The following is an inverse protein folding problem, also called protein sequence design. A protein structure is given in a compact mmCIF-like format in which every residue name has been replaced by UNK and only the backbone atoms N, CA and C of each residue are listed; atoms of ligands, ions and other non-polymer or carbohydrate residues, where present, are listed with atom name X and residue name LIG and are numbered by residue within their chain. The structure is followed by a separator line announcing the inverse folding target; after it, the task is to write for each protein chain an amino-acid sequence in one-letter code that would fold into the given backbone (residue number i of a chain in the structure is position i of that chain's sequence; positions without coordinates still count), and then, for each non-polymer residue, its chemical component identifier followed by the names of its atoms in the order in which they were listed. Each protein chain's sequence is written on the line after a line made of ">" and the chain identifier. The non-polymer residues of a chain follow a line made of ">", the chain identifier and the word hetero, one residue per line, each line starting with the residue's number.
data_IF_180193866207
#
_entry.id   IF_180193866207
#
_cell.length_a   1.000
_cell.length_b   1.000
_cell.length_c   1.000
_cell.angle_alpha   90.00
_cell.angle_beta   90.00
_cell.angle_gamma   90.00
#
_symmetry.space_group_name_H-M   'P 1'
#
loop_
_entity.id
_entity.type
_entity.pdbx_description
1 polymer ?
#
# COMPACT_ATOMS: atom_id res chain seq x y z
N UNK A 1 -0.88 -3.76 25.81
CA UNK A 1 -0.64 -2.58 24.69
C UNK A 1 -1.54 -3.47 23.46
N UNK A 2 -2.87 -3.32 23.31
CA UNK A 2 -3.79 -4.05 22.08
C UNK A 2 -3.84 -3.03 21.45
N UNK A 3 -3.25 -3.21 20.06
CA UNK A 3 -3.70 -1.86 19.09
C UNK A 3 -4.57 -2.80 18.38
N UNK A 4 -6.54 -2.21 18.72
CA UNK A 4 -7.46 -1.62 18.48
C UNK A 4 -7.57 -2.96 16.85
N UNK A 5 -7.95 -4.28 16.70
CA UNK A 5 -8.14 -4.41 15.86
C UNK A 5 -9.80 -4.18 15.27
N UNK A 6 -9.52 -3.14 15.22
CA UNK A 6 -11.12 -2.62 14.80
C UNK A 6 -10.94 -3.14 13.11
N UNK A 7 -12.52 -3.31 13.27
CA UNK A 7 -12.67 -4.02 11.86
C UNK A 7 -12.04 -3.91 10.66
N UNK A 8 -11.14 -4.16 9.94
CA UNK A 8 -11.02 -3.37 8.76
C UNK A 8 -11.82 -4.38 7.54
N UNK A 9 -12.13 -3.28 7.06
CA UNK A 9 -12.66 -3.68 5.63
C UNK A 9 -11.80 -4.23 4.34
N UNK A 10 -12.14 -5.48 4.45
CA UNK A 10 -11.58 -6.07 3.22
C UNK A 10 -12.24 -5.97 1.73
N UNK A 11 -11.28 -4.99 0.64
CA UNK A 11 -11.55 -4.46 -0.32
C UNK A 11 -11.05 -5.73 -1.11
N UNK A 12 -11.87 -6.06 -2.12
CA UNK A 12 -11.12 -7.23 -3.57
C UNK A 12 -11.27 -8.35 -3.00
N UNK A 13 -10.55 -9.36 -3.67
CA UNK A 13 -9.56 -9.23 -4.61
C UNK A 13 -9.94 -9.01 -5.97
N UNK A 14 -9.18 -8.07 -6.82
CA UNK A 14 -9.01 -8.23 -8.54
C UNK A 14 -8.04 -9.28 -8.75
N UNK A 15 -8.64 -10.32 -9.63
CA UNK A 15 -7.78 -11.30 -11.01
C UNK A 15 -8.78 -12.49 -10.04
N UNK A 16 -7.77 -13.24 -10.53
CA UNK A 16 -7.64 -15.11 -10.41
C UNK A 16 -7.74 -15.12 -9.02
N UNK A 17 -8.85 -16.48 -8.60
CA UNK A 17 -8.74 -16.89 -7.63
C UNK A 17 -8.03 -18.11 -7.34
N UNK A 18 -7.42 -18.80 -8.09
CA UNK A 18 -6.28 -19.82 -8.44
C UNK A 18 -4.98 -19.27 -7.64
N UNK A 19 -4.10 -20.37 -7.04
CA UNK A 19 -3.31 -19.81 -6.72
C UNK A 19 -3.58 -20.13 -4.64
N UNK A 20 -2.06 -20.30 -4.03
CA UNK A 20 -2.25 -20.15 -2.74
C UNK A 20 -2.58 -18.92 -2.00
N UNK A 21 -3.74 -18.49 -1.16
CA UNK A 21 -3.94 -17.26 -0.53
C UNK A 21 -2.86 -17.00 0.31
N UNK A 22 -2.70 -15.32 0.35
CA UNK A 22 -1.89 -14.74 1.15
C UNK A 22 -2.44 -13.36 1.59
N UNK A 23 -1.52 -13.10 3.26
CA UNK A 23 -3.02 -12.19 3.50
C UNK A 23 -1.48 -11.09 4.61
N UNK A 24 -1.29 -9.88 4.36
CA UNK A 24 -0.47 -8.94 5.17
C UNK A 24 -1.23 -8.33 5.71
N UNK A 25 -3.01 -8.94 6.24
CA UNK A 25 -3.71 -7.80 7.29
C UNK A 25 -2.81 -7.07 8.22
N UNK A 26 -3.06 -6.12 8.43
CA UNK A 26 -2.33 -4.91 9.67
C UNK A 26 -0.89 -4.98 9.32
N UNK A 27 -0.16 -4.44 8.31
CA UNK A 27 0.82 -4.68 7.82
C UNK A 27 1.00 -3.39 6.92
N UNK A 28 0.91 -2.07 7.64
CA UNK A 28 0.29 -0.98 7.19
C UNK A 28 1.48 -0.02 6.68
N UNK A 29 2.44 -0.12 7.18
CA UNK A 29 3.90 0.24 7.15
C UNK A 29 5.05 -0.06 6.35
N UNK A 30 4.68 0.34 5.24
CA UNK A 30 5.45 0.08 3.93
C UNK A 30 6.66 0.95 4.11
N UNK A 31 7.97 0.41 3.71
CA UNK A 31 8.99 1.22 3.05
C UNK A 31 9.43 0.59 2.03
N UNK A 32 9.20 -0.11 1.05
CA UNK A 32 9.71 -0.40 0.30
C UNK A 32 8.59 -1.59 -1.14
N UNK A 33 8.50 -1.12 -1.85
CA UNK A 33 7.46 -3.00 -2.92
C UNK A 33 8.53 -3.01 -3.84
N UNK A 34 8.96 -3.97 -3.90
CA UNK A 34 9.79 -4.99 -4.80
C UNK A 34 8.61 -5.72 -5.97
N UNK A 35 8.47 -5.41 -7.25
CA UNK A 35 7.97 -6.35 -8.15
C UNK A 35 8.65 -6.72 -9.40
N UNK A 36 8.51 -7.68 -9.62
CA UNK A 36 8.84 -8.13 -10.73
C UNK A 36 7.52 -8.72 -11.92
N UNK A 37 7.78 -8.86 -13.09
CA UNK A 37 6.17 -8.17 -14.14
C UNK A 37 7.12 -8.86 -15.68
N UNK A 38 5.86 -8.76 -16.53
CA UNK A 38 6.15 -8.99 -18.00
C UNK A 38 5.15 -8.66 -18.58
N UNK A 39 4.46 -9.17 -19.34
CA UNK A 39 2.95 -9.20 -19.50
C UNK A 39 2.02 -9.86 -18.44
N UNK A 40 2.40 -9.92 -17.24
CA UNK A 40 1.47 -10.06 -15.78
C UNK A 40 2.52 -9.91 -14.64
N UNK A 41 1.92 -9.71 -13.61
CA UNK A 41 2.87 -9.40 -12.04
C UNK A 41 3.62 -10.98 -11.79
N UNK A 42 4.08 -10.70 -11.92
CA UNK A 42 5.49 -12.55 -11.94
C UNK A 42 5.61 -12.64 -10.38
N UNK A 43 6.21 -11.37 -9.21
CA UNK A 43 5.71 -11.60 -7.93
C UNK A 43 6.23 -10.20 -7.47
N UNK A 44 5.26 -9.77 -6.41
CA UNK A 44 5.43 -9.15 -4.92
C UNK A 44 5.94 -9.15 -3.75
N UNK A 45 6.77 -8.92 -3.56
CA UNK A 45 7.19 -8.62 -2.22
C UNK A 45 7.14 -7.15 -1.63
N UNK A 46 7.43 -6.79 -0.12
CA UNK A 46 7.19 -6.28 0.51
C UNK A 46 8.40 -6.12 1.68
N UNK A 47 9.17 -4.42 1.97
CA UNK A 47 9.87 -4.64 3.35
C UNK A 47 8.56 -3.42 3.90
N UNK A 48 8.97 -4.04 5.26
CA UNK A 48 7.86 -3.11 6.57
C UNK A 48 8.68 -2.65 7.34
N UNK A 49 8.01 -1.27 7.87
CA UNK A 49 9.04 -0.87 9.43
C UNK A 49 8.01 -1.67 10.26
N UNK A 50 8.69 -2.49 11.36
CA UNK A 50 8.52 -3.02 12.40
C UNK A 50 8.57 -3.47 13.55
N UNK A 51 8.46 -2.24 14.46
CA UNK A 51 9.29 -1.85 15.74
C UNK A 51 10.55 -1.65 15.78
N UNK A 52 10.30 -0.85 15.01
CA UNK A 52 12.04 0.18 14.62
C UNK A 52 13.27 -0.85 13.98
N UNK A 53 12.81 -2.12 13.23
CA UNK A 53 13.53 -2.99 12.36
C UNK A 53 12.94 -2.70 10.75
N UNK A 54 13.39 -3.16 9.79
CA UNK A 54 13.30 -3.35 8.42
C UNK A 54 13.23 -4.87 8.02
N UNK A 55 11.85 -5.51 8.19
CA UNK A 55 11.09 -6.78 7.83
C UNK A 55 10.67 -6.83 6.64
N UNK A 56 10.82 -8.14 6.00
CA UNK A 56 10.93 -8.26 4.47
C UNK A 56 9.43 -9.67 4.91
N UNK A 57 8.37 -8.90 3.52
CA UNK A 57 7.29 -10.30 3.58
C UNK A 57 8.09 -11.21 3.15
N UNK A 58 6.98 -12.31 2.39
CA UNK A 58 7.52 -13.91 1.54
C UNK A 58 7.18 -12.86 0.43
N UNK A 59 7.98 -13.39 -0.83
CA UNK A 59 7.92 -13.47 -2.01
C UNK A 59 6.46 -14.07 -2.49
N UNK A 60 5.66 -12.97 -2.74
CA UNK A 60 4.42 -13.60 -3.66
C UNK A 60 4.46 -13.92 -5.27
N UNK A 61 4.18 -15.04 -5.57
CA UNK A 61 5.06 -15.74 -7.13
C UNK A 61 5.96 -16.14 -7.15
N UNK A 62 6.67 -15.76 -8.78
CA UNK A 62 8.33 -16.57 -8.80
C UNK A 62 8.88 -15.69 -8.55
N UNK A 63 10.12 -16.86 -8.15
CA UNK A 63 11.70 -16.49 -8.42
C UNK A 63 12.37 -15.91 -9.43
N UNK A 64 11.49 -16.14 -10.29
CA UNK A 64 12.59 -16.56 -12.18
C UNK A 64 11.77 -15.37 -13.15
N UNK A 65 11.75 -14.11 -12.58
CA UNK A 65 10.93 -13.39 -13.18
C UNK A 65 12.12 -12.66 -13.97
N UNK A 66 11.61 -11.95 -15.88
CA UNK A 66 12.52 -11.15 -16.24
C UNK A 66 12.86 -9.73 -15.98
N UNK A 67 11.85 -8.97 -15.17
CA UNK A 67 11.84 -7.41 -15.27
C UNK A 67 12.10 -7.76 -13.82
N UNK A 68 12.63 -6.94 -13.23
CA UNK A 68 12.77 -6.39 -11.13
C UNK A 68 12.98 -5.03 -11.25
N UNK A 69 12.21 -4.53 -10.54
CA UNK A 69 11.81 -3.00 -10.70
C UNK A 69 12.43 -3.13 -9.29
N UNK A 70 13.46 -2.57 -8.71
CA UNK A 70 13.85 -2.04 -7.01
C UNK A 70 14.85 -1.11 -6.95
N UNK A 71 15.78 -0.88 -8.25
CA UNK A 71 16.31 0.77 -9.07
C UNK A 71 17.62 0.62 -9.89
N UNK A 72 17.41 1.92 -10.97
CA UNK A 72 18.31 1.82 -11.41
C UNK A 72 19.43 1.13 -12.42
N UNK A 73 18.09 1.30 -13.82
CA UNK A 73 19.23 2.36 -15.04
C UNK A 73 18.06 2.45 -16.18
N UNK A 74 19.03 3.66 -16.60
CA UNK A 74 18.52 4.57 -17.38
C UNK A 74 17.50 3.73 -18.95
N UNK A 75 16.55 4.71 -18.81
CA UNK A 75 15.64 5.25 -20.09
C UNK A 75 14.59 6.12 -19.63
N UNK A 76 14.89 7.13 -20.71
CA UNK A 76 14.54 8.51 -20.64
C UNK A 76 13.46 9.61 -20.20
N UNK A 77 12.35 8.19 -19.02
CA UNK A 77 11.33 8.81 -18.99
C UNK A 77 10.76 8.52 -18.13
N UNK A 78 10.89 8.95 -16.44
CA UNK A 78 10.49 8.78 -15.36
C UNK A 78 11.21 7.14 -14.68
N UNK A 79 11.74 7.44 -13.67
CA UNK A 79 12.33 6.70 -12.77
C UNK A 79 11.44 5.91 -12.12
N UNK A 80 10.32 4.64 -11.80
CA UNK A 80 9.43 4.29 -10.58
C UNK A 80 10.29 3.61 -9.73
N UNK A 81 11.04 4.04 -8.44
CA UNK A 81 11.59 3.27 -7.40
C UNK A 81 10.01 3.01 -6.14
N UNK A 82 9.35 1.61 -5.58
CA UNK A 82 8.24 2.33 -4.76
C UNK A 82 8.93 1.91 -3.69
N UNK A 83 10.58 3.02 -3.21
CA UNK A 83 10.51 3.40 -2.09
C UNK A 83 9.94 4.81 -1.30
N UNK A 84 9.42 4.35 -0.51
CA UNK A 84 8.48 5.29 0.10
C UNK A 84 9.17 6.22 1.41
N UNK A 85 9.00 7.43 1.25
CA UNK A 85 9.73 8.39 1.79
C UNK A 85 8.87 7.94 3.35
N UNK A 86 9.06 6.62 4.12
CA UNK A 86 8.45 6.66 5.42
C UNK A 86 8.98 7.19 6.80
N UNK A 87 8.07 8.21 7.68
CA UNK A 87 6.63 7.64 7.42
C UNK A 87 5.58 8.35 6.70
N UNK A 88 6.61 9.71 6.02
CA UNK A 88 5.85 10.79 5.62
C UNK A 88 5.16 10.40 4.23
N UNK A 89 5.27 9.55 3.55
CA UNK A 89 4.78 8.73 2.47
C UNK A 89 4.09 7.28 2.78
N UNK A 90 2.67 7.00 2.64
CA UNK A 90 2.05 5.95 2.57
C UNK A 90 1.15 6.29 1.39
N UNK A 91 0.52 4.33 1.26
CA UNK A 91 -0.37 4.23 0.26
C UNK A 91 -1.62 4.76 0.94
N UNK A 92 -2.50 5.28 -0.53
CA UNK A 92 -3.50 6.28 -0.14
C UNK A 92 -4.66 5.18 -1.57
N UNK A 93 -3.91 4.49 -2.24
CA UNK A 93 -5.00 3.97 -3.31
C UNK A 93 -4.20 3.03 -3.96
N UNK A 94 -4.67 1.67 -4.70
CA UNK A 94 -4.08 1.44 -5.82
C UNK A 94 -4.85 0.40 -6.96
N UNK A 95 -4.14 0.58 -7.96
CA UNK A 95 -4.96 0.84 -9.68
C UNK A 95 -4.38 -0.32 -10.30
N UNK A 96 -4.93 -0.89 -11.30
CA UNK A 96 -4.15 -1.83 -12.48
C UNK A 96 -5.69 -2.40 -13.04
N UNK A 97 -4.94 -3.48 -13.73
CA UNK A 97 -5.90 -4.31 -14.85
C UNK A 97 -5.89 -5.87 -14.58
N UNK A 98 -6.62 -6.66 -14.83
CA UNK A 98 -7.12 -7.99 -14.88
C UNK A 98 -7.69 -8.78 -16.57
N UNK A 99 -6.93 -9.37 -16.39
CA UNK A 99 -6.77 -10.03 -18.08
C UNK A 99 -8.36 -10.15 -18.52
N UNK A 100 -8.96 -9.73 -19.26
CA UNK A 100 -10.29 -10.16 -19.98
C UNK A 100 -10.52 -11.79 -19.85
N UNK A 101 -9.25 -11.81 -19.90
CA UNK A 101 -9.52 -13.75 -20.65
C UNK A 101 -9.59 -14.48 -19.46
N UNK A 102 -8.81 -14.73 -18.85
CA UNK A 102 -7.74 -15.52 -18.02
C UNK A 102 -7.81 -14.49 -16.09
N UNK A 103 -8.55 -14.01 -16.06
CA UNK A 103 -8.33 -12.71 -14.76
C UNK A 103 -7.21 -12.79 -13.86
N UNK A 104 -5.70 -12.70 -14.92
CA UNK A 104 -4.98 -12.51 -14.26
C UNK A 104 -4.46 -11.45 -13.79
N UNK A 105 -3.70 -11.41 -12.80
CA UNK A 105 -3.55 -9.58 -12.51
C UNK A 105 -2.21 -8.89 -13.51
N UNK A 106 -3.00 -8.21 -14.74
CA UNK A 106 -1.58 -7.68 -15.93
C UNK A 106 -0.93 -6.66 -15.33
N UNK A 107 -1.50 -5.65 -14.76
CA UNK A 107 -0.74 -4.31 -13.97
C UNK A 107 -1.25 -4.08 -12.87
N UNK A 108 -0.30 -3.10 -12.10
CA UNK A 108 -0.47 -2.75 -10.65
C UNK A 108 0.24 -1.27 -11.02
N UNK A 109 -0.35 -0.84 -10.46
CA UNK A 109 -0.07 0.91 -9.66
C UNK A 109 -0.08 1.32 -8.31
N UNK A 110 0.99 1.49 -7.76
CA UNK A 110 0.75 2.06 -6.18
C UNK A 110 0.46 3.74 -6.31
N UNK A 111 -0.42 4.32 -5.95
CA UNK A 111 -0.66 5.48 -5.17
C UNK A 111 -0.67 5.81 -3.56
N UNK A 112 0.53 6.41 -3.55
CA UNK A 112 0.93 7.34 -2.37
C UNK A 112 0.32 8.79 -2.49
N UNK A 113 0.12 9.56 -1.30
CA UNK A 113 0.01 10.82 -0.83
C UNK A 113 0.99 11.80 -1.41
N UNK A 114 2.21 11.36 -1.66
CA UNK A 114 3.14 12.17 -3.05
C UNK A 114 3.06 11.71 -4.09
N UNK A 115 2.68 11.04 -4.84
CA UNK A 115 2.32 10.40 -6.09
C UNK A 115 2.02 8.97 -6.52
N UNK A 116 2.45 8.16 -8.03
CA UNK A 116 2.09 6.89 -8.12
C UNK A 116 3.59 6.59 -8.78
N UNK A 117 3.43 5.05 -8.15
CA UNK A 117 4.67 4.10 -8.75
C UNK A 117 4.39 3.09 -9.62
N UNK A 118 4.52 2.80 -10.62
CA UNK A 118 3.93 2.21 -12.05
C UNK A 118 3.32 2.91 -13.14
N UNK A 119 2.48 2.40 -14.16
CA UNK A 119 2.34 0.92 -13.80
C UNK A 119 3.32 -0.18 -14.23
N UNK A 120 3.20 -1.07 -13.16
CA UNK A 120 3.99 -2.61 -13.21
C UNK A 120 3.07 -3.51 -14.46
N UNK A 121 3.92 -4.31 -15.15
CA UNK A 121 3.34 -5.24 -16.22
C UNK A 121 2.47 -4.66 -17.51
N UNK A 122 1.83 -5.30 -17.78
CA UNK A 122 1.15 -4.96 -19.47
C UNK A 122 0.12 -5.21 -19.23
N UNK A 123 -0.85 -4.59 -20.32
CA UNK A 123 -2.05 -4.43 -20.01
C UNK A 123 -2.36 -3.89 -21.62
N UNK A 124 -3.69 -4.37 -22.23
CA UNK A 124 -4.14 -3.91 -23.47
C UNK A 124 -5.53 -3.45 -23.21
N UNK A 125 -6.11 -3.03 -24.22
CA UNK A 125 -7.61 -2.25 -24.42
C UNK A 125 -8.76 -2.90 -23.72
N UNK A 126 -9.05 -4.78 -24.13
CA UNK A 126 -9.60 -5.78 -23.43
C UNK A 126 -9.72 -5.58 -21.89
N UNK A 127 -8.31 -5.42 -21.50
CA UNK A 127 -8.51 -6.02 -20.04
C UNK A 127 -9.00 -4.76 -19.33
N UNK A 128 -9.52 -5.86 -17.63
CA UNK A 128 -10.52 -4.80 -16.86
C UNK A 128 -9.91 -3.67 -16.16
N UNK A 129 -9.87 -2.43 -16.31
CA UNK A 129 -9.15 -1.83 -15.21
C UNK A 129 -10.12 -1.89 -13.52
N UNK A 130 -8.99 -1.93 -12.40
CA UNK A 130 -9.79 -1.87 -11.09
C UNK A 130 -8.88 -0.63 -10.64
N UNK A 131 -9.49 0.12 -9.51
CA UNK A 131 -9.13 1.00 -8.71
C UNK A 131 -9.60 0.61 -7.25
N UNK A 132 -8.66 0.57 -6.70
CA UNK A 132 -9.00 0.94 -4.80
C UNK A 132 -8.92 2.25 -4.16
N UNK A 133 -9.48 3.07 -3.89
CA UNK A 133 -9.48 4.82 -3.21
C UNK A 133 -9.60 4.13 -2.02
N UNK A 134 -8.15 4.43 -0.83
CA UNK A 134 -8.56 4.48 0.67
C UNK A 134 -8.78 6.12 1.19
N UNK A 135 -8.13 6.86 0.33
CA UNK A 135 -8.23 8.55 0.85
C UNK A 135 -6.75 8.44 1.51
N UNK A 136 -6.88 9.30 1.81
CA UNK A 136 -5.71 10.36 3.00
C UNK A 136 -5.16 10.29 4.45
N UNK A 137 -6.34 9.49 4.87
CA UNK A 137 -6.70 9.82 6.31
C UNK A 137 -6.09 8.60 7.04
N UNK A 138 -4.90 7.97 6.21
CA UNK A 138 -3.79 6.73 6.59
C UNK A 138 -4.44 5.41 6.64
N UNK A 139 -5.60 5.29 6.10
CA UNK A 139 -6.63 4.22 6.31
C UNK A 139 -5.91 2.80 5.55
N UNK A 140 -4.96 2.86 4.47
CA UNK A 140 -4.41 1.67 4.23
C UNK A 140 -4.20 0.58 5.55
N UNK A 141 -4.42 -0.62 5.24
CA UNK A 141 -4.79 -1.48 6.76
C UNK A 141 -3.81 -2.72 5.92
N UNK A 142 -3.15 -2.81 5.02
CA UNK A 142 -2.79 -4.39 4.27
C UNK A 142 -2.50 -5.08 3.18
N UNK A 143 -2.15 -5.56 2.80
CA UNK A 143 -2.24 -6.56 1.57
C UNK A 143 -2.98 -7.33 1.69
N UNK A 144 -3.97 -8.41 0.34
CA UNK A 144 -4.20 -10.15 0.69
C UNK A 144 -4.36 -10.32 -0.92
N UNK A 145 -3.97 -11.14 -0.78
CA UNK A 145 -4.36 -11.80 -2.68
C UNK A 145 -3.81 -13.27 -2.83
N UNK A 146 -3.92 -13.87 -3.98
CA UNK A 146 -2.99 -15.15 -4.09
C UNK A 146 -2.01 -15.38 -5.24
N UNK A 147 -1.68 -15.87 -4.93
CA UNK A 147 -0.18 -16.76 -6.15
C UNK A 147 -0.15 -17.63 -6.18
N UNK A 148 0.80 -18.14 -7.22
CA UNK A 148 1.07 -19.40 -7.03
C UNK A 148 2.57 -19.15 -8.08
N UNK A 149 3.24 -20.75 -8.08
CA UNK A 149 4.75 -20.64 -8.30
C UNK A 149 5.47 -19.86 -9.68
N UNK A 150 3.81 -19.53 -10.47
CA UNK A 150 4.42 -18.57 -11.90
C UNK A 150 4.03 -16.97 -11.66
N UNK A 151 3.22 -16.53 -10.78
CA UNK A 151 2.88 -15.54 -10.83
C UNK A 151 1.86 -14.98 -9.32
N UNK A 152 1.34 -13.73 -9.25
CA UNK A 152 0.66 -12.91 -8.52
C UNK A 152 -0.65 -13.31 -9.39
N UNK A 153 -1.10 -13.88 -8.98
CA UNK A 153 -2.80 -14.07 -9.40
C UNK A 153 -3.92 -13.17 -9.13
N UNK A 154 -4.14 -12.45 -7.88
CA UNK A 154 -4.85 -11.33 -7.72
C UNK A 154 -4.83 -10.61 -6.20
N UNK A 155 -4.93 -9.58 -6.04
CA UNK A 155 -4.49 -8.65 -5.33
C UNK A 155 -5.83 -7.53 -4.61
N UNK A 156 -6.25 -7.47 -3.28
CA UNK A 156 -6.92 -6.43 -2.53
C UNK A 156 -6.34 -6.08 -1.27
N UNK A 157 -6.98 -4.88 -1.05
CA UNK A 157 -6.39 -4.30 0.18
C UNK A 157 -7.27 -4.03 1.79
N UNK A 158 -6.63 -3.73 2.80
CA UNK A 158 -7.61 -3.66 4.02
C UNK A 158 -7.65 -2.28 3.91
N UNK A 159 -8.96 -1.93 4.29
CA UNK A 159 -9.06 -0.32 4.81
C UNK A 159 -9.32 -0.56 6.84
N UNK A 160 -8.82 0.68 6.87
CA UNK A 160 -8.92 0.65 8.32
C UNK A 160 -9.81 2.23 8.46
N UNK A 161 -10.71 1.60 9.12
CA UNK A 161 -11.85 2.61 9.09
C UNK A 161 -11.43 4.44 10.04
N UNK A 162 -11.72 5.04 9.60
CA UNK A 162 -11.29 6.75 10.52
C UNK A 162 -12.20 5.86 12.10
N UNK A 163 -11.19 5.99 12.68
CA UNK A 163 -11.89 5.85 14.92
C UNK A 163 -12.02 7.55 15.16
N UNK A 164 -11.27 8.17 15.08
CA UNK A 164 -11.14 9.71 15.14
C UNK A 164 -11.99 10.91 14.41
N UNK A 165 -12.63 11.52 14.89
CA UNK A 165 -13.12 13.15 14.17
C UNK A 165 -11.63 14.22 14.76
N UNK A 166 -11.81 14.52 13.01
CA UNK A 166 -10.67 15.70 13.21
C UNK A 166 -11.13 16.11 14.48
N UNK A 167 -11.81 16.86 15.00
CA UNK A 167 -12.34 17.63 15.95
C UNK A 167 -12.04 17.69 17.23
N UNK A 168 -11.24 15.81 17.48
CA UNK A 168 -10.65 15.73 18.57
C UNK A 168 -9.40 15.55 18.85
N UNK A 169 -8.16 16.19 17.73
CA UNK A 169 -6.93 16.63 17.31
C UNK A 169 -6.95 18.28 17.76
N UNK A 170 -7.92 19.06 17.28
CA UNK A 170 -7.90 20.58 17.37
C UNK A 170 -8.48 20.51 19.37
N UNK A 171 -8.40 19.76 19.97
CA UNK A 171 -9.17 19.32 21.09
C UNK A 171 -7.58 20.12 22.25
N UNK A 172 -6.62 18.59 21.75
CA UNK A 172 -5.67 18.96 21.97
C UNK A 172 -4.48 20.14 22.18
N UNK A 173 -4.68 20.66 20.93
CA UNK A 173 -4.02 22.20 20.54
C UNK A 173 -4.34 23.41 21.31
N UNK A 174 -5.91 23.42 21.73
CA UNK A 174 -6.33 24.45 22.42
C UNK A 174 -5.79 23.90 24.29
N UNK A 175 -5.63 22.97 24.61
CA UNK A 175 -5.34 22.63 26.06
C UNK A 175 -3.96 23.00 25.97
N UNK A 176 -2.87 23.51 25.19
CA UNK A 176 -1.82 23.06 25.89
C UNK A 176 -1.77 25.50 25.88
N UNK A 177 -2.85 25.63 24.75
CA UNK A 177 -3.12 27.58 25.12
C UNK A 177 -3.27 27.43 26.41
N UNK A 178 -4.21 26.79 27.17
CA UNK A 178 -4.23 27.38 28.32
C UNK A 178 -3.53 27.28 29.58
N UNK A 179 -1.87 26.84 28.90
CA UNK A 179 -1.10 27.10 30.35
C UNK A 179 -0.49 28.46 30.50
N UNK A 180 -0.65 29.34 29.66
CA UNK A 180 -0.08 30.50 29.74
C UNK A 180 -0.70 31.55 30.08
N UNK A 181 -2.19 31.82 30.07
CA UNK A 181 -2.86 32.64 31.05
C UNK A 181 -2.75 32.85 32.22
N UNK A 182 -2.69 31.53 33.59
CA UNK A 182 -2.83 31.90 34.55
C UNK A 182 -1.76 32.49 35.51
N UNK A 183 -0.51 32.50 35.07
CA UNK A 183 0.92 32.99 35.47
C UNK A 183 1.22 34.39 35.46
N UNK A 184 0.55 35.44 34.66
CA UNK A 184 0.40 36.66 34.82
C UNK A 184 -0.49 37.56 35.16
N UNK A 185 -1.09 37.03 36.36
CA UNK A 185 -2.20 37.53 37.24
C UNK A 185 -1.68 37.90 38.52
N UNK A 186 -0.37 38.20 38.97
CA UNK A 186 0.06 38.42 40.18
C UNK A 186 1.61 39.41 40.03
N UNK A 187 1.27 40.72 40.02
CA UNK A 187 2.54 41.65 40.23
C UNK A 187 1.96 42.84 39.85
N UNK A 188 1.23 43.64 40.60
CA UNK A 188 1.08 45.15 41.09
C UNK A 188 0.02 45.67 39.82
#
# INVERSE_FOLDING_TARGET
>A
MGDDDSSMIKVGAVGSKSGNPWDEKGRNKIVQIFVSHDDEINSIQFQYAENGSLVLSERYGTNDGYKFDVDQYLTTDRTWQVKLNHPAEYITWISGHKSYNNSHLCSITFGTNHGEYGPFGRFNGHDKEFSFRLGENRQFGGFHGTADYNSVKSIGVYLKPITTLDYSLNKNITKEGECWEMLNGLHE
#
